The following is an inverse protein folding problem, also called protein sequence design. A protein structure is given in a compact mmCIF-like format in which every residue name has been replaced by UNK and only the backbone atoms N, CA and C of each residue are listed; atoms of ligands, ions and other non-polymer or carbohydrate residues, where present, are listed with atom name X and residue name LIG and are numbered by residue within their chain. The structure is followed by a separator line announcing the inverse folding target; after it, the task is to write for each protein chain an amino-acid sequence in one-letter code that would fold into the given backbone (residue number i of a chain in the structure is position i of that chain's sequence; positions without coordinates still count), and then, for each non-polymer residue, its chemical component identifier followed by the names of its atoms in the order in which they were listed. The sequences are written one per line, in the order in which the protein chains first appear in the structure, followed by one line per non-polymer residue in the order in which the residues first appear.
data_IF_613362694286
#
_entry.id   IF_613362694286
#
_cell.length_a   1.000
_cell.length_b   1.000
_cell.length_c   1.000
_cell.angle_alpha   90.00
_cell.angle_beta   90.00
_cell.angle_gamma   90.00
#
_symmetry.space_group_name_H-M   'P 1'
#
loop_
_entity.id
_entity.type
_entity.pdbx_description
1 polymer ?
#
# COMPACT_ATOMS: atom_id res chain seq x y z
N UNK A 1 -20.88 10.22 -16.86
CA UNK A 1 -20.48 8.89 -17.47
C UNK A 1 -18.90 9.12 -17.90
N UNK A 2 -18.88 9.63 -18.85
CA UNK A 2 -17.62 10.14 -19.54
C UNK A 2 -16.58 10.63 -18.87
N UNK A 3 -16.96 11.45 -17.97
CA UNK A 3 -15.95 11.93 -16.81
C UNK A 3 -15.37 10.85 -16.18
N UNK A 4 -16.21 10.01 -15.51
CA UNK A 4 -15.79 8.73 -14.28
C UNK A 4 -15.57 8.01 -15.23
N UNK A 5 -15.27 6.98 -16.15
CA UNK A 5 -14.79 6.29 -17.20
C UNK A 5 -13.21 6.79 -17.30
N UNK A 6 -13.04 7.71 -17.27
CA UNK A 6 -12.02 8.33 -17.59
C UNK A 6 -10.89 8.75 -16.35
N UNK A 7 -11.49 9.47 -15.17
CA UNK A 7 -11.01 9.17 -14.05
C UNK A 7 -11.13 7.43 -13.46
N UNK A 8 -11.71 6.19 -13.63
CA UNK A 8 -10.99 5.26 -13.53
C UNK A 8 -9.61 4.79 -14.64
N UNK A 9 -9.93 5.00 -15.48
CA UNK A 9 -8.44 4.56 -16.13
C UNK A 9 -7.23 5.35 -15.81
N UNK A 10 -7.27 5.90 -15.48
CA UNK A 10 -6.15 7.26 -14.32
C UNK A 10 -5.79 6.35 -13.79
N UNK A 11 -6.67 6.42 -12.73
CA UNK A 11 -6.29 5.68 -11.38
C UNK A 11 -6.12 4.22 -11.52
N UNK A 12 -6.69 3.30 -12.34
CA UNK A 12 -6.21 2.19 -13.17
C UNK A 12 -4.74 2.01 -12.92
N UNK A 13 -4.00 2.79 -14.12
CA UNK A 13 -2.32 2.99 -14.39
C UNK A 13 -1.70 3.78 -13.18
N UNK A 14 -2.37 4.44 -12.29
CA UNK A 14 -1.30 4.56 -11.23
C UNK A 14 -1.39 3.34 -9.47
N UNK A 15 -2.63 2.40 -9.91
CA UNK A 15 -2.65 1.20 -9.25
C UNK A 15 -1.72 0.36 -9.75
N UNK A 16 -1.31 0.32 -10.54
CA UNK A 16 -0.96 -1.42 -11.91
C UNK A 16 0.46 -1.09 -11.56
N UNK A 17 0.81 -0.16 -10.28
CA UNK A 17 2.45 -0.05 -10.53
C UNK A 17 3.32 -1.20 -9.07
N UNK A 18 3.96 -2.37 -9.60
CA UNK A 18 5.05 -2.95 -9.16
C UNK A 18 5.77 -2.69 -8.11
N UNK A 19 5.89 -1.26 -8.06
CA UNK A 19 7.05 -0.81 -6.83
C UNK A 19 6.29 -0.97 -5.41
N UNK A 20 6.91 -1.91 -4.88
CA UNK A 20 6.67 -2.04 -3.38
C UNK A 20 7.82 -2.05 -2.24
N UNK A 21 8.82 -1.02 -2.54
CA UNK A 21 9.64 -0.11 -1.68
C UNK A 21 10.91 -1.66 -1.80
N UNK A 22 12.35 -0.88 -1.71
CA UNK A 22 12.80 -1.58 -1.05
C UNK A 22 13.78 -1.74 0.51
N UNK A 23 13.46 -0.66 1.13
CA UNK A 23 13.54 -0.16 2.26
C UNK A 23 12.42 0.07 2.87
N UNK A 24 12.79 0.02 4.83
CA UNK A 24 11.12 0.11 5.76
C UNK A 24 10.88 1.89 5.21
N UNK A 25 11.63 2.85 4.83
CA UNK A 25 11.35 4.52 4.88
C UNK A 25 10.35 4.03 3.46
N UNK A 26 11.22 3.84 2.31
CA UNK A 26 10.19 3.59 1.04
C UNK A 26 8.83 3.09 0.90
N UNK A 27 9.02 1.60 1.75
CA UNK A 27 7.64 0.93 2.15
C UNK A 27 6.49 2.30 2.83
N UNK A 28 6.95 2.49 4.17
CA UNK A 28 6.06 3.12 4.41
C UNK A 28 5.50 4.74 3.81
N UNK A 29 5.97 5.27 3.06
CA UNK A 29 5.68 6.03 2.16
C UNK A 29 4.88 5.49 1.01
N UNK A 30 5.07 4.83 0.23
CA UNK A 30 4.09 4.08 -0.40
C UNK A 30 2.97 4.01 0.19
N UNK A 31 2.93 3.28 1.47
CA UNK A 31 1.39 2.69 1.82
C UNK A 31 1.04 4.04 2.45
N UNK A 32 1.47 5.12 2.90
CA UNK A 32 1.22 6.80 3.35
C UNK A 32 0.37 6.94 1.88
N UNK A 33 1.03 6.91 0.64
CA UNK A 33 0.17 7.37 -0.57
C UNK A 33 -0.55 6.30 -1.34
N UNK A 34 -0.78 5.00 -0.78
CA UNK A 34 -1.28 4.34 -0.87
C UNK A 34 -3.17 4.52 -0.28
N UNK A 35 -2.89 5.04 1.12
CA UNK A 35 -3.86 5.19 1.91
C UNK A 35 -4.90 6.09 1.50
N UNK A 36 -3.81 7.34 0.52
CA UNK A 36 -4.47 8.51 -0.08
C UNK A 36 -5.66 8.23 -1.09
N UNK A 37 -4.88 7.17 -1.61
CA UNK A 37 -5.60 6.92 -3.18
C UNK A 37 -6.76 6.22 -2.36
N UNK A 38 -6.60 5.22 -1.50
CA UNK A 38 -7.67 4.85 -0.87
C UNK A 38 -9.00 5.56 -0.66
N UNK A 39 -8.99 6.44 0.36
CA UNK A 39 -9.35 7.60 0.67
C UNK A 39 -9.96 8.07 -0.47
N UNK A 40 -9.10 8.70 -1.84
CA UNK A 40 -9.88 9.17 -2.74
C UNK A 40 -11.21 8.57 -3.48
N UNK A 41 -10.75 6.93 -3.61
CA UNK A 41 -11.35 5.72 -3.79
C UNK A 41 -12.67 6.07 -3.31
N UNK A 42 -12.81 5.75 -1.79
CA UNK A 42 -13.81 6.40 -1.01
C UNK A 42 -15.01 7.08 -1.15
N UNK A 43 -14.16 8.37 -1.45
CA UNK A 43 -14.95 9.32 -1.92
C UNK A 43 -15.67 9.71 -3.29
N UNK A 44 -14.98 8.65 -3.74
CA UNK A 44 -16.09 8.95 -5.31
C UNK A 44 -16.74 7.64 -5.70
N UNK A 45 -17.22 6.85 -4.70
CA UNK A 45 -18.00 5.70 -4.37
C UNK A 45 -19.47 6.82 -4.70
N UNK A 46 -19.64 7.46 -3.82
CA UNK A 46 -21.04 8.07 -3.95
C UNK A 46 -21.42 8.40 -5.83
N UNK A 47 -20.44 9.13 -6.24
CA UNK A 47 -20.65 9.83 -7.61
C UNK A 47 -20.60 8.39 -8.25
N UNK A 48 -20.47 7.17 -8.34
CA UNK A 48 -20.83 6.02 -9.25
C UNK A 48 -21.87 5.61 -8.81
N UNK A 49 -22.30 5.78 -7.88
CA UNK A 49 -23.32 5.12 -7.05
C UNK A 49 -24.69 6.04 -8.20
N UNK A 50 -24.31 7.27 -7.50
CA UNK A 50 -25.51 8.31 -8.40
C UNK A 50 -25.69 8.36 -9.81
N UNK A 51 -24.89 8.18 -10.36
CA UNK A 51 -24.59 7.29 -11.93
C UNK A 51 -25.54 6.25 -11.87
N UNK A 52 -25.51 5.43 -10.92
CA UNK A 52 -26.61 3.83 -11.29
C UNK A 52 -27.60 4.54 -10.99
N UNK A 53 -27.92 5.24 -9.91
CA UNK A 53 -29.39 5.36 -9.88
C UNK A 53 -30.43 6.15 -10.66
N UNK A 54 -29.39 6.85 -11.20
CA UNK A 54 -29.52 7.92 -12.28
C UNK A 54 -30.37 7.37 -13.97
N UNK A 55 -29.30 5.97 -14.22
CA UNK A 55 -29.64 5.32 -14.93
C UNK A 55 -30.27 4.33 -15.15
N UNK A 56 -30.58 3.45 -13.86
CA UNK A 56 -31.98 2.88 -13.58
C UNK A 56 -33.03 3.53 -13.27
N UNK A 57 -33.66 5.10 -12.93
CA UNK A 57 -34.51 6.03 -12.78
C UNK A 57 -35.03 5.92 -14.38
N UNK A 58 -33.77 6.15 -15.32
CA UNK A 58 -33.81 6.43 -16.45
C UNK A 58 -34.56 5.11 -17.67
N UNK A 59 -34.35 3.75 -17.41
CA UNK A 59 -34.68 2.98 -17.62
C UNK A 59 -36.17 2.51 -17.15
N UNK A 60 -36.55 2.88 -16.19
CA UNK A 60 -38.03 2.61 -15.25
C UNK A 60 -39.00 3.73 -16.11
N UNK A 61 -38.31 5.31 -16.69
CA UNK A 61 -39.38 6.23 -17.28
C UNK A 61 -39.52 6.17 -18.39
N UNK A 62 -38.71 5.86 -19.19
CA UNK A 62 -38.31 5.72 -20.48
C UNK A 62 -37.44 4.40 -21.21
N UNK A 63 -38.49 3.75 -21.93
CA UNK A 63 -38.40 2.88 -23.25
C UNK A 63 -36.96 2.81 -23.93
N UNK A 64 -36.36 4.25 -24.33
CA UNK A 64 -36.07 4.69 -25.58
C UNK A 64 -34.21 4.37 -24.63
N UNK A 65 -33.33 3.84 -25.42
CA UNK A 65 -32.24 3.85 -25.15
C UNK A 65 -31.82 2.54 -23.84
N UNK A 66 -32.72 2.25 -23.51
CA UNK A 66 -32.46 0.87 -22.15
C UNK A 66 -31.57 0.22 -22.59
N UNK A 67 -30.97 -0.27 -23.80
CA UNK A 67 -29.50 -1.24 -24.20
C UNK A 67 -28.80 -0.25 -23.90
N UNK A 68 -28.74 0.82 -24.53
CA UNK A 68 -27.29 1.20 -24.43
C UNK A 68 -26.68 1.93 -22.91
N UNK A 69 -28.02 2.35 -22.13
CA UNK A 69 -27.78 2.69 -20.45
C UNK A 69 -27.42 1.45 -19.91
N UNK A 70 -28.13 0.53 -20.17
CA UNK A 70 -27.81 -0.72 -19.27
C UNK A 70 -26.62 -1.65 -19.84
N UNK A 71 -25.90 -1.28 -20.99
CA UNK A 71 -24.21 -2.11 -21.79
C UNK A 71 -23.26 -0.73 -20.58
N UNK A 72 -23.48 0.27 -20.37
CA UNK A 72 -22.67 1.94 -20.19
C UNK A 72 -23.08 1.58 -18.57
N UNK A 73 -23.59 1.54 -17.87
CA UNK A 73 -23.59 1.47 -15.98
C UNK A 73 -23.10 -0.12 -15.84
N UNK A 74 -23.53 -0.95 -17.09
CA UNK A 74 -22.11 -2.31 -16.32
C UNK A 74 -20.77 -2.25 -17.06
N UNK A 75 -21.01 -1.62 -17.59
CA UNK A 75 -19.24 -1.09 -18.20
C UNK A 75 -18.51 0.01 -17.23
N UNK A 76 -19.19 0.57 -16.33
CA UNK A 76 -18.55 1.46 -15.68
C UNK A 76 -18.60 0.53 -14.32
N UNK A 77 -19.93 -0.49 -13.76
CA UNK A 77 -19.66 -1.20 -12.44
C UNK A 77 -18.49 -2.06 -12.62
N UNK A 78 -18.62 -2.40 -14.18
CA UNK A 78 -17.10 -3.78 -13.76
C UNK A 78 -15.73 -2.79 -13.91
N UNK A 79 -15.81 -1.82 -14.56
CA UNK A 79 -14.85 -0.77 -14.37
C UNK A 79 -14.18 -0.17 -13.19
N UNK A 80 -14.85 0.19 -11.84
CA UNK A 80 -15.00 0.33 -10.64
C UNK A 80 -14.66 -0.75 -9.58
N UNK A 81 -15.41 -1.99 -10.39
CA UNK A 81 -14.81 -2.78 -9.13
C UNK A 81 -13.49 -3.49 -9.23
N UNK A 82 -13.25 -3.62 -10.37
CA UNK A 82 -11.72 -3.98 -10.98
C UNK A 82 -10.81 -2.90 -10.29
N UNK A 83 -10.91 -1.83 -10.71
CA UNK A 83 -10.11 -0.60 -9.56
C UNK A 83 -10.05 -1.01 -8.30
N UNK A 84 -11.31 -0.92 -7.43
CA UNK A 84 -11.15 -1.34 -6.21
C UNK A 84 -10.70 -2.87 -5.65
N UNK A 85 -10.31 -3.59 -6.92
CA UNK A 85 -9.86 -5.26 -6.58
C UNK A 85 -7.99 -4.66 -6.85
N UNK A 86 -7.82 -4.35 -7.64
CA UNK A 86 -6.85 -3.28 -8.00
C UNK A 86 -5.79 -2.65 -7.08
N UNK A 87 -6.57 -2.04 -6.29
CA UNK A 87 -5.81 -1.03 -5.31
C UNK A 87 -5.96 -1.95 -4.13
N UNK A 88 -6.94 -3.34 -3.71
CA UNK A 88 -7.17 -4.02 -2.59
C UNK A 88 -5.88 -4.78 -2.57
N UNK A 89 -5.13 -5.74 -3.47
CA UNK A 89 -4.02 -6.43 -3.98
C UNK A 89 -3.16 -5.82 -3.92
N UNK A 90 -2.71 -4.68 -4.16
CA UNK A 90 -2.05 -3.48 -3.89
C UNK A 90 -1.32 -3.13 -2.44
N UNK A 91 -2.78 -2.94 -2.15
CA UNK A 91 -2.64 -2.87 -0.19
C UNK A 91 -2.11 -3.97 0.26
N UNK A 92 -2.80 -4.89 0.18
CA UNK A 92 -1.48 -6.58 0.73
C UNK A 92 -0.45 -6.72 0.39
N UNK A 93 0.02 -6.68 -1.18
CA UNK A 93 1.59 -6.47 -1.09
C UNK A 93 2.03 -5.55 -0.70
N UNK A 94 1.82 -4.36 -0.35
CA UNK A 94 2.63 -3.27 0.15
C UNK A 94 2.54 -3.76 1.83
N UNK A 95 1.26 -4.31 2.55
CA UNK A 95 1.75 -5.08 3.62
C UNK A 95 2.08 -5.98 3.92
N UNK A 96 2.74 -7.21 2.98
CA UNK A 96 4.04 -8.01 2.85
C UNK A 96 5.22 -7.19 2.81
N UNK A 97 5.14 -6.17 1.93
CA UNK A 97 6.67 -5.61 1.79
C UNK A 97 7.03 -5.37 3.46
N UNK A 98 5.79 -4.35 3.84
CA UNK A 98 6.19 -3.60 5.08
C UNK A 98 6.45 -4.83 6.36
N UNK A 99 5.99 -6.08 6.35
CA UNK A 99 6.28 -6.51 7.29
C UNK A 99 8.18 -7.27 6.75
N UNK A 100 7.98 -7.95 5.47
CA UNK A 100 9.36 -8.38 5.42
C UNK A 100 10.50 -6.95 5.65
N UNK A 101 10.21 -6.10 5.06
CA UNK A 101 11.59 -4.93 5.63
C UNK A 101 11.66 -4.67 7.25
N UNK A 102 10.28 -5.10 7.98
CA UNK A 102 10.47 -5.01 9.54
C UNK A 102 11.18 -5.66 9.76
N UNK A 103 10.90 -7.12 9.37
CA UNK A 103 12.17 -8.07 10.05
C UNK A 103 13.47 -7.78 9.29
N UNK A 104 13.95 -7.97 8.31
CA UNK A 104 15.44 -6.97 7.87
C UNK A 104 15.89 -6.46 8.69
N UNK A 105 15.27 -5.16 8.85
CA UNK A 105 15.71 -4.36 9.88
C UNK A 105 15.96 -4.70 11.43
N UNK A 106 14.97 -5.50 11.71
CA UNK A 106 15.42 -6.07 12.67
C UNK A 106 16.59 -7.19 13.12
N UNK A 107 16.67 -8.04 12.31
CA UNK A 107 18.03 -8.92 11.92
C UNK A 107 19.23 -7.98 11.78
N UNK A 108 19.36 -6.90 11.01
CA UNK A 108 20.26 -5.99 11.28
C UNK A 108 21.14 -5.51 12.49
N UNK A 109 19.99 -4.75 13.35
CA UNK A 109 19.66 -4.36 14.47
C UNK A 109 20.36 -5.66 15.51
N UNK A 110 19.96 -6.67 14.96
CA UNK A 110 20.82 -7.82 16.25
C UNK A 110 21.88 -7.83 16.08
N UNK A 111 22.26 -8.22 14.43
CA UNK A 111 23.82 -8.65 14.34
C UNK A 111 24.84 -7.13 14.43
N UNK A 112 24.44 -6.19 14.17
CA UNK A 112 24.54 -4.71 14.67
C UNK A 112 25.14 -4.90 16.59
N UNK A 113 24.18 -5.39 17.51
CA UNK A 113 24.85 -5.77 18.56
C UNK A 113 25.11 -6.91 19.09
N UNK A 114 25.67 -7.76 18.31
CA UNK A 114 26.36 -8.94 18.30
C UNK A 114 27.59 -8.95 17.75
N UNK A 115 27.88 -7.76 16.80
CA UNK A 115 29.40 -7.55 16.30
C UNK A 115 30.05 -6.60 17.23
N UNK A 116 28.75 -5.39 18.09
CA UNK A 116 29.19 -4.79 18.99
C UNK A 116 29.86 -5.28 20.40
N UNK A 117 28.86 -6.65 20.66
CA UNK A 117 29.50 -7.07 22.21
C UNK A 117 30.83 -8.40 21.61
N UNK A 118 31.25 -8.77 20.54
CA UNK A 118 32.11 -9.33 20.11
C UNK A 118 33.48 -8.37 20.08
N UNK A 119 33.17 -7.16 19.64
CA UNK A 119 34.29 -6.53 19.57
C UNK A 119 34.98 -6.05 20.78
N UNK A 120 33.42 -5.67 21.86
CA UNK A 120 33.97 -5.55 23.42
C UNK A 120 34.76 -6.64 24.09
N UNK A 121 34.15 -8.11 23.45
CA UNK A 121 34.86 -9.38 24.13
C UNK A 121 36.32 -9.44 23.45
N UNK A 122 36.97 -8.87 22.07
CA UNK A 122 38.01 -8.75 21.92
C UNK A 122 38.88 -7.90 22.31
N UNK A 123 38.83 -6.82 22.47
CA UNK A 123 39.71 -6.00 23.54
C UNK A 123 39.89 -6.66 24.68
N UNK A 124 40.61 -7.09 24.60
CA UNK A 124 41.79 -7.32 25.64
C UNK A 124 42.30 -6.72 25.93
N UNK A 125 41.48 -5.80 27.34
CA UNK A 125 42.30 -4.84 28.17
C UNK A 125 42.87 -6.08 29.77
N UNK A 126 44.06 -6.95 29.04
CA UNK A 126 44.74 -7.26 29.74
C UNK A 126 45.35 -6.34 30.86
N UNK A 127 44.93 -5.97 31.80
CA UNK A 127 44.67 -4.93 32.74
C UNK A 127 46.37 -4.61 33.50
N UNK A 128 46.94 -4.12 32.76
CA UNK A 128 48.33 -4.04 32.77
C UNK A 128 48.23 -3.31 34.17
N UNK A 129 48.78 -3.87 35.34
CA UNK A 129 49.54 -3.24 36.04
C UNK A 129 48.96 -4.59 36.69
N UNK A 130 49.92 -5.59 37.69
CA UNK A 130 49.30 -6.50 38.89
C UNK A 130 48.98 -6.13 39.88
N UNK A 131 48.93 -4.42 40.42
CA UNK A 131 48.26 -3.31 41.47
C UNK A 131 46.74 -3.83 41.18
N UNK A 132 46.25 -4.36 40.96
CA UNK A 132 44.66 -4.22 40.54
C UNK A 132 44.15 -5.44 40.89
N UNK A 133 45.15 -6.52 41.55
CA UNK A 133 44.28 -8.11 41.65
C UNK A 133 44.63 -8.26 43.11
N UNK A 134 45.86 -7.47 43.70
CA UNK A 134 45.96 -7.56 45.10
C UNK A 134 45.30 -6.68 45.61
N UNK A 135 44.01 -6.94 46.45
CA UNK A 135 43.87 -5.92 47.47
C UNK A 135 44.35 -6.30 48.66
N UNK A 136 45.36 -5.07 49.00
CA UNK A 136 46.01 -4.68 50.76
C UNK A 136 45.42 -3.87 50.65
#
# INVERSE_FOLDING_TARGET
IADEESWIKEKKLLVGSDDYGRDLTGVQNLKKKHKRLEAELGSHEPAIQAVQEAGEKLMDVSNLGVPEIEQRLKALNQAWAELKQLAATRGQKLDESLTYQQFLAKIEEEEAWISEKQQLLSVEDYGDTMAAVQGI
#
